data_IF_876568037642
#
_entry.id   IF_876568037642
#
_cell.length_a   1.000
_cell.length_b   1.000
_cell.length_c   1.000
_cell.angle_alpha   90.00
_cell.angle_beta   90.00
_cell.angle_gamma   90.00
#
_symmetry.space_group_name_H-M   'P 1'
#
loop_
_entity.id
_entity.type
_entity.pdbx_description
1 polymer ?
#
# COMPACT_ATOMS: atom_id res chain seq x y z
N UNK A 1 1.33 20.04 8.98
CA UNK A 1 0.56 18.82 8.01
C UNK A 1 2.07 17.26 8.09
N UNK A 2 1.68 16.45 7.95
CA UNK A 2 2.36 15.19 7.70
C UNK A 2 2.61 14.83 6.51
N UNK A 3 4.42 14.69 5.99
CA UNK A 3 4.52 14.75 4.56
C UNK A 3 5.11 13.20 4.64
N UNK A 4 5.14 12.20 3.46
CA UNK A 4 5.72 11.27 3.55
C UNK A 4 7.01 11.56 2.46
N UNK A 5 8.15 12.41 3.58
CA UNK A 5 9.03 12.88 2.81
C UNK A 5 10.50 12.02 2.70
N UNK A 6 10.28 11.02 3.87
CA UNK A 6 11.69 9.80 3.66
C UNK A 6 11.46 9.16 3.04
N UNK A 7 10.87 8.84 2.16
CA UNK A 7 11.44 8.18 0.50
C UNK A 7 12.72 8.42 0.40
N UNK A 8 13.75 7.54 -0.58
CA UNK A 8 14.23 7.74 -1.01
C UNK A 8 14.35 7.15 -2.94
N UNK A 9 13.65 5.80 -2.51
CA UNK A 9 12.75 4.96 -4.22
C UNK A 9 11.51 5.67 -4.52
N UNK A 10 10.82 6.24 -3.73
CA UNK A 10 9.93 6.91 -4.52
C UNK A 10 9.40 8.33 -4.13
N UNK A 11 9.08 8.90 -5.36
CA UNK A 11 8.77 10.52 -6.00
C UNK A 11 7.59 10.95 -6.83
N UNK A 12 7.03 11.92 -6.23
CA UNK A 12 5.96 12.03 -7.21
C UNK A 12 6.84 13.33 -7.81
N UNK A 13 7.27 12.83 -9.24
CA UNK A 13 7.83 13.94 -9.79
C UNK A 13 7.24 15.15 -10.52
N UNK A 14 6.00 15.14 -10.82
CA UNK A 14 5.30 16.35 -11.56
C UNK A 14 3.62 15.44 -11.69
N UNK A 15 2.79 16.13 -11.83
CA UNK A 15 1.56 15.63 -11.86
C UNK A 15 0.64 16.57 -12.79
N UNK A 16 -0.33 16.56 -13.62
CA UNK A 16 -1.01 17.46 -14.10
C UNK A 16 -2.07 16.56 -15.27
N UNK A 17 -3.43 17.21 -15.70
CA UNK A 17 -4.25 16.64 -16.86
C UNK A 17 -4.80 15.43 -15.93
N UNK A 18 -4.98 15.21 -14.77
CA UNK A 18 -5.34 13.34 -14.09
C UNK A 18 -4.65 12.81 -14.14
N UNK A 19 -3.34 13.17 -14.00
CA UNK A 19 -2.05 12.53 -14.71
C UNK A 19 -1.02 12.63 -13.27
N UNK A 20 -0.53 11.61 -12.97
CA UNK A 20 0.90 12.08 -12.20
C UNK A 20 2.10 11.18 -12.70
N UNK A 21 3.51 11.55 -12.87
CA UNK A 21 4.70 11.18 -12.96
C UNK A 21 5.39 10.67 -11.60
N UNK A 22 5.57 9.27 -11.86
CA UNK A 22 6.03 9.08 -10.74
C UNK A 22 7.40 8.04 -10.75
N UNK A 23 8.57 8.49 -9.97
CA UNK A 23 9.19 7.18 -9.56
C UNK A 23 9.40 6.01 -8.59
N UNK A 24 9.40 4.83 -9.18
CA UNK A 24 9.46 4.03 -8.48
C UNK A 24 10.76 3.09 -8.08
N UNK A 25 12.04 3.38 -8.07
CA UNK A 25 13.18 3.15 -7.48
C UNK A 25 13.91 3.79 -9.06
N UNK A 26 14.64 2.95 -9.69
CA UNK A 26 15.22 2.79 -10.78
C UNK A 26 13.97 3.61 -12.48
N UNK A 27 12.53 3.15 -11.93
CA UNK A 27 11.61 3.15 -13.26
C UNK A 27 10.44 4.46 -12.89
N UNK A 28 10.62 5.12 -14.33
CA UNK A 28 8.84 6.04 -14.48
C UNK A 28 8.05 5.70 -14.54
N UNK A 29 6.77 5.56 -13.84
CA UNK A 29 5.66 5.59 -14.53
C UNK A 29 4.76 6.47 -14.55
N UNK A 30 3.45 6.58 -15.30
CA UNK A 30 2.43 7.40 -15.71
C UNK A 30 1.19 6.78 -14.88
N UNK A 31 0.34 7.42 -14.13
CA UNK A 31 -0.71 6.59 -13.71
C UNK A 31 -1.84 7.62 -13.83
N UNK A 32 -3.06 7.68 -13.41
CA UNK A 32 -3.92 8.23 -13.55
C UNK A 32 -4.42 8.72 -11.77
N UNK A 33 -4.42 9.93 -11.95
CA UNK A 33 -4.96 10.49 -10.47
C UNK A 33 -6.11 11.48 -10.67
N UNK A 34 -7.62 11.24 -10.00
CA UNK A 34 -8.53 12.06 -10.17
C UNK A 34 -8.58 13.40 -9.82
N UNK A 35 -7.76 13.44 -8.56
CA UNK A 35 -7.38 14.78 -7.59
C UNK A 35 -6.61 15.37 -8.12
N UNK A 36 -5.92 15.40 -9.37
CA UNK A 36 -5.11 16.28 -9.89
C UNK A 36 -5.98 16.87 -11.33
N UNK A 37 -6.82 18.22 -10.80
CA UNK A 37 -7.38 18.85 -11.57
C UNK A 37 -7.09 19.87 -12.57
N UNK A 38 -5.51 19.99 -12.26
CA UNK A 38 -5.30 21.12 -12.93
C UNK A 38 -4.36 20.49 -14.37
N UNK A 39 -4.45 21.91 -15.35
CA UNK A 39 -3.35 21.30 -16.61
C UNK A 39 -2.35 22.50 -16.55
N UNK A 40 -1.30 21.63 -16.58
CA UNK A 40 0.58 22.67 -16.48
C UNK A 40 0.98 21.57 -17.17
N UNK A 41 1.87 22.55 -17.95
CA UNK A 41 2.82 22.12 -19.46
C UNK A 41 3.11 21.00 -18.98
N UNK A 42 3.53 19.64 -19.07
CA UNK A 42 4.29 18.55 -19.33
C UNK A 42 5.83 18.87 -19.63
N UNK A 43 6.30 19.25 -18.55
CA UNK A 43 8.01 19.71 -19.08
C UNK A 43 9.28 18.61 -18.88
N UNK A 44 8.44 17.60 -17.73
CA UNK A 44 9.47 16.27 -17.03
C UNK A 44 10.08 15.74 -18.12
N UNK A 45 10.86 15.11 -18.45
CA UNK A 45 11.52 14.41 -19.78
C UNK A 45 10.48 12.75 -19.10
N UNK A 46 10.38 12.77 -18.13
CA UNK A 46 9.91 11.45 -17.79
C UNK A 46 7.98 11.09 -18.51
N UNK A 47 7.56 12.31 -18.66
CA UNK A 47 6.50 11.93 -19.70
C UNK A 47 6.39 11.47 -20.60
N UNK A 48 7.66 11.34 -21.19
CA UNK A 48 7.90 11.20 -22.88
C UNK A 48 8.80 9.71 -23.16
N UNK A 49 9.18 9.43 -21.94
CA UNK A 49 10.67 8.46 -21.43
C UNK A 49 9.93 7.20 -20.21
N UNK A 50 9.08 7.64 -19.58
CA UNK A 50 8.37 6.30 -19.04
C UNK A 50 8.58 5.12 -19.36
N UNK A 51 8.65 4.09 -17.83
CA UNK A 51 8.76 2.98 -18.14
C UNK A 51 7.26 1.70 -18.41
N UNK A 52 6.54 2.71 -17.75
CA UNK A 52 5.33 2.04 -18.31
C UNK A 52 4.06 3.72 -17.93
N UNK A 53 3.01 3.22 -18.51
CA UNK A 53 2.16 4.11 -18.64
C UNK A 53 0.48 2.99 -18.23
N UNK A 54 -0.59 3.86 -17.63
CA UNK A 54 -1.86 3.17 -16.99
C UNK A 54 -2.66 3.55 -17.46
N UNK A 55 -3.28 3.30 -18.83
CA UNK A 55 -4.48 3.95 -19.67
C UNK A 55 -6.20 4.10 -19.09
N UNK A 56 -6.32 4.85 -18.36
CA UNK A 56 -7.94 4.72 -18.03
C UNK A 56 -8.83 4.33 -18.82
N UNK A 57 -9.85 3.35 -19.07
CA UNK A 57 -10.58 3.29 -19.37
C UNK A 57 -11.90 4.37 -19.60
N UNK A 58 -12.83 4.86 -20.54
CA UNK A 58 -14.29 5.98 -20.22
C UNK A 58 -15.10 4.63 -19.32
N UNK A 59 -15.10 3.09 -19.50
CA UNK A 59 -16.26 2.36 -19.93
C UNK A 59 -15.96 1.86 -17.88
N UNK A 60 -14.75 2.19 -17.25
CA UNK A 60 -13.85 1.74 -16.25
C UNK A 60 -12.97 0.89 -16.31
N UNK A 61 -11.89 0.49 -15.59
CA UNK A 61 -10.90 0.30 -15.43
C UNK A 61 -9.93 1.01 -16.15
N UNK A 62 -8.67 -0.02 -17.05
CA UNK A 62 -7.93 0.66 -18.12
C UNK A 62 -7.03 -0.61 -18.17
N UNK A 63 -5.77 -0.05 -18.89
CA UNK A 63 -4.51 -0.98 -19.17
C UNK A 63 -3.80 -0.59 -19.21
N UNK A 64 -2.29 -1.62 -18.64
CA UNK A 64 -1.05 -0.88 -18.95
C UNK A 64 -0.17 -1.23 -20.01
N UNK A 65 0.57 -0.25 -20.55
CA UNK A 65 1.04 0.17 -21.93
C UNK A 65 2.38 0.05 -21.20
N UNK A 66 3.96 -0.95 -21.70
CA UNK A 66 5.09 -1.23 -21.03
C UNK A 66 5.88 -0.74 -22.39
N UNK A 67 7.03 -0.10 -21.75
CA UNK A 67 7.77 0.06 -22.71
C UNK A 67 8.93 -0.35 -22.28
N UNK A 68 9.82 -0.30 -21.16
CA UNK A 68 10.62 -1.45 -20.52
C UNK A 68 10.58 -1.00 -18.94
N UNK A 69 9.81 -1.66 -18.09
CA UNK A 69 9.59 -2.16 -17.63
C UNK A 69 9.24 -3.56 -17.21
N UNK A 70 10.41 -4.19 -15.66
CA UNK A 70 10.56 -5.54 -15.56
C UNK A 70 9.18 -5.83 -15.34
N UNK A 71 8.85 -7.24 -14.85
CA UNK A 71 7.48 -7.83 -14.66
C UNK A 71 7.62 -7.51 -13.14
N UNK A 72 8.67 -7.58 -12.34
CA UNK A 72 8.76 -7.29 -10.57
C UNK A 72 9.77 -6.88 -10.47
N UNK A 73 9.97 -5.73 -9.81
CA UNK A 73 11.27 -4.71 -8.90
C UNK A 73 11.18 -4.68 -7.85
N UNK A 74 11.72 -4.10 -6.83
CA UNK A 74 11.61 -3.85 -5.26
C UNK A 74 11.55 -2.22 -5.23
N UNK A 75 11.54 -1.38 -4.09
CA UNK A 75 11.64 -0.23 -3.84
C UNK A 75 12.20 -0.41 -2.06
N UNK A 76 12.34 0.12 -1.37
CA UNK A 76 13.10 0.28 -0.26
C UNK A 76 12.68 1.49 0.73
N UNK A 77 12.22 1.61 1.97
CA UNK A 77 12.08 2.28 2.88
C UNK A 77 12.42 2.25 3.90
N UNK A 78 13.09 2.50 4.53
CA UNK A 78 14.37 2.77 5.97
C UNK A 78 14.66 1.08 5.63
N UNK A 79 14.64 0.47 6.55
CA UNK A 79 14.74 -0.94 6.41
C UNK A 79 14.17 -2.09 5.90
N UNK A 80 12.78 -1.34 5.50
CA UNK A 80 11.96 -2.26 4.66
C UNK A 80 12.08 -2.77 3.20
N UNK A 81 11.71 -3.86 2.74
CA UNK A 81 11.83 -3.95 1.25
C UNK A 81 10.48 -4.06 0.84
N UNK A 82 9.96 -3.88 -0.92
CA UNK A 82 8.85 -4.00 -0.98
C UNK A 82 8.91 -4.28 -2.37
N UNK A 83 8.56 -5.72 -2.60
CA UNK A 83 8.17 -5.98 -4.10
C UNK A 83 7.07 -5.64 -5.02
N UNK A 84 7.86 -4.99 -6.11
CA UNK A 84 6.47 -4.45 -6.57
C UNK A 84 6.60 -4.79 -8.12
N UNK A 85 4.94 -5.07 -8.85
CA UNK A 85 4.88 -5.46 -9.97
C UNK A 85 3.54 -4.82 -10.59
N UNK A 86 3.65 -4.48 -11.76
CA UNK A 86 2.06 -4.13 -12.28
C UNK A 86 0.72 -4.96 -12.10
N UNK A 87 -0.61 -4.85 -11.68
CA UNK A 87 -1.41 -6.06 -11.26
C UNK A 87 -2.59 -5.24 -11.60
N UNK A 88 -3.69 -5.58 -11.46
CA UNK A 88 -5.28 -4.92 -11.78
C UNK A 88 -5.48 -3.81 -11.40
N UNK A 89 -5.56 -2.87 -12.93
CA UNK A 89 -6.14 -1.49 -12.68
C UNK A 89 -4.56 -0.79 -12.31
N UNK A 90 -4.28 0.36 -11.76
CA UNK A 90 -3.40 1.26 -12.06
C UNK A 90 -2.71 0.81 -10.72
N UNK A 91 -2.79 -0.28 -10.08
CA UNK A 91 -1.66 -0.64 -8.56
C UNK A 91 -0.53 -1.44 -8.81
N UNK A 92 0.67 -0.98 -7.89
CA UNK A 92 1.84 -1.62 -8.36
C UNK A 92 2.09 -2.47 -7.23
N UNK A 93 0.85 -2.59 -6.13
CA UNK A 93 1.18 -3.46 -4.79
C UNK A 93 1.60 -2.47 -3.66
N UNK A 94 1.43 -1.08 -3.83
CA UNK A 94 1.95 -0.03 -2.88
C UNK A 94 1.83 1.09 -3.32
N UNK A 95 1.44 1.82 -1.46
CA UNK A 95 0.04 2.87 -1.14
C UNK A 95 1.63 3.60 -0.39
N UNK A 96 2.38 4.66 -1.42
CA UNK A 96 3.64 5.30 -0.75
C UNK A 96 3.42 6.50 0.04
N UNK A 97 2.23 6.95 0.28
CA UNK A 97 1.59 7.81 0.77
C UNK A 97 1.36 7.32 2.61
N UNK A 98 1.38 6.05 2.65
CA UNK A 98 0.95 5.36 4.09
C UNK A 98 2.29 5.54 4.59
N UNK A 99 3.22 5.98 4.38
CA UNK A 99 4.52 5.96 4.63
C UNK A 99 4.43 6.59 5.84
N UNK A 100 3.52 7.95 6.40
CA UNK A 100 3.59 8.83 7.00
C UNK A 100 2.52 8.07 8.12
N UNK A 101 2.15 7.24 8.01
CA UNK A 101 1.11 6.38 9.08
C UNK A 101 1.84 5.38 9.53
N UNK A 102 3.32 4.70 8.70
CA UNK A 102 3.95 3.81 9.50
C UNK A 102 4.93 4.58 10.41
N UNK A 103 5.38 5.21 10.13
CA UNK A 103 6.55 6.37 10.78
C UNK A 103 5.70 6.66 12.15
N UNK A 104 4.50 6.80 11.96
CA UNK A 104 3.67 7.59 13.16
C UNK A 104 3.45 6.31 14.13
N UNK A 105 3.24 5.18 13.62
CA UNK A 105 2.62 4.47 14.78
C UNK A 105 4.11 3.18 15.25
N UNK A 106 4.73 3.37 14.07
CA UNK A 106 6.28 2.23 14.65
C UNK A 106 6.63 3.35 15.51
N UNK A 107 6.45 4.16 15.61
CA UNK A 107 7.26 5.51 16.75
C UNK A 107 6.70 5.50 17.91
N UNK A 108 4.98 5.16 18.00
CA UNK A 108 4.12 4.75 19.24
C UNK A 108 4.43 3.25 20.03
N UNK A 109 4.86 2.42 18.69
CA UNK A 109 5.11 1.36 19.22
C UNK A 109 6.45 0.95 20.05
N UNK A 110 7.40 1.99 19.44
CA UNK A 110 8.82 1.45 20.32
C UNK A 110 8.64 2.33 21.62
N UNK A 111 8.04 3.40 21.53
CA UNK A 111 7.57 4.41 22.63
C UNK A 111 6.83 3.63 23.85
N UNK A 112 6.01 2.39 23.60
CA UNK A 112 5.27 1.46 24.57
C UNK A 112 6.11 0.88 25.45
N UNK A 113 7.73 0.61 25.45
CA UNK A 113 8.35 -0.30 26.17
C UNK A 113 7.72 -1.34 27.12
N UNK A 114 6.99 -2.10 25.96
CA UNK A 114 6.12 -3.25 26.62
C UNK A 114 6.35 -3.56 25.26
N UNK A 115 5.36 -5.14 25.28
CA UNK A 115 5.22 -6.08 24.10
C UNK A 115 3.81 -5.41 23.60
N UNK A 116 4.05 -4.80 22.22
CA UNK A 116 2.46 -4.58 21.80
C UNK A 116 1.90 -5.60 20.45
N UNK A 117 0.51 -6.17 20.74
CA UNK A 117 -0.07 -6.93 19.82
C UNK A 117 -1.09 -5.80 19.14
N UNK A 118 -0.56 -5.71 17.61
CA UNK A 118 -1.26 -4.85 16.38
C UNK A 118 -2.13 -5.87 15.87
N UNK A 119 -3.60 -5.83 15.59
CA UNK A 119 -4.17 -5.98 14.52
C UNK A 119 -4.40 -5.35 13.27
N UNK A 120 -3.81 -5.90 12.18
CA UNK A 120 -4.48 -5.13 10.79
C UNK A 120 -4.88 -5.42 10.07
N UNK A 121 -6.07 -5.05 9.43
CA UNK A 121 -7.40 -5.53 8.75
C UNK A 121 -7.22 -4.76 7.81
N UNK A 122 -7.76 -5.24 6.42
CA UNK A 122 -7.12 -5.13 5.14
C UNK A 122 -5.86 -4.53 4.12
N UNK A 123 -5.42 -5.66 5.05
CA UNK A 123 -3.75 -5.21 5.71
C UNK A 123 -3.22 -5.36 3.81
N UNK A 124 -3.83 -5.74 2.92
CA UNK A 124 -2.76 -5.59 1.67
C UNK A 124 -1.99 -6.72 1.40
N UNK A 125 -0.83 -5.86 0.70
CA UNK A 125 0.58 -6.64 0.68
C UNK A 125 1.39 -6.08 1.58
N UNK A 126 1.10 -5.90 3.23
CA UNK A 126 1.48 -5.54 4.62
C UNK A 126 2.63 -4.29 4.48
N UNK A 127 2.40 -3.64 3.62
CA UNK A 127 3.09 -2.34 4.06
C UNK A 127 3.01 -1.70 5.98
N UNK A 128 2.04 -1.73 6.43
CA UNK A 128 1.57 -1.58 7.68
C UNK A 128 1.95 -2.80 8.66
N UNK A 129 1.96 -3.82 8.10
CA UNK A 129 2.04 -5.06 8.87
C UNK A 129 4.04 -5.07 8.74
N UNK A 130 4.55 -4.95 7.65
CA UNK A 130 6.05 -4.94 7.93
C UNK A 130 6.36 -3.65 8.91
N UNK A 131 6.04 -2.34 8.92
CA UNK A 131 6.23 -1.26 9.76
C UNK A 131 6.14 -1.67 10.85
N UNK A 132 5.26 -1.74 11.80
CA UNK A 132 4.81 -2.10 12.91
C UNK A 132 5.86 -3.64 13.83
N UNK A 133 6.26 -4.66 12.92
CA UNK A 133 6.84 -5.78 12.74
C UNK A 133 8.07 -5.48 12.86
N UNK A 134 8.63 -4.60 12.25
CA UNK A 134 9.83 -3.89 12.40
C UNK A 134 10.17 -2.87 13.53
N UNK A 135 9.39 -2.37 14.02
CA UNK A 135 9.15 -1.47 15.36
C UNK A 135 9.19 -2.84 16.50
N UNK A 136 8.91 -3.76 16.32
CA UNK A 136 9.18 -4.74 17.54
C UNK A 136 7.40 -5.43 17.95
N UNK A 137 6.25 -5.27 17.16
CA UNK A 137 5.15 -5.39 17.58
C UNK A 137 4.65 -6.99 16.97
N UNK A 138 3.83 -7.87 17.84
CA UNK A 138 2.95 -8.90 17.22
C UNK A 138 2.44 -8.34 16.41
N UNK A 139 1.89 -9.01 15.27
CA UNK A 139 1.02 -8.35 14.75
C UNK A 139 -0.12 -9.85 13.59
N UNK A 140 -0.97 -9.83 13.73
CA UNK A 140 -1.96 -10.39 13.22
C UNK A 140 -2.57 -9.74 12.13
N UNK A 141 -2.15 -10.06 11.29
CA UNK A 141 -2.23 -9.69 9.54
C UNK A 141 -3.21 -10.03 8.79
N UNK A 142 -4.62 -9.76 8.51
CA UNK A 142 -5.41 -10.23 7.98
C UNK A 142 -6.01 -9.90 6.37
N UNK A 143 -6.35 -10.31 5.66
CA UNK A 143 -6.94 -9.97 4.24
C UNK A 143 -7.26 -10.78 3.99
N UNK A 144 -8.60 -10.84 3.04
CA UNK A 144 -9.60 -11.93 1.96
C UNK A 144 -8.68 -12.25 0.89
N UNK A 145 -7.69 -12.02 0.52
CA UNK A 145 -6.92 -12.04 -0.81
C UNK A 145 -6.05 -12.61 -0.06
N UNK A 146 -6.04 -14.22 -0.91
CA UNK A 146 -4.90 -15.05 -0.64
C UNK A 146 -3.19 -14.78 -1.11
N UNK A 147 -4.04 -13.99 -2.78
CA UNK A 147 -2.94 -13.48 -3.53
C UNK A 147 -1.96 -12.62 -2.64
N UNK A 148 -2.75 -11.42 -2.07
CA UNK A 148 -2.01 -10.32 -1.42
C UNK A 148 -1.16 -10.70 -0.08
N UNK A 149 -1.73 -12.22 0.71
CA UNK A 149 -1.48 -12.12 1.99
C UNK A 149 -0.05 -12.73 1.33
N UNK A 150 0.00 -13.70 0.61
CA UNK A 150 1.02 -14.10 -0.26
C UNK A 150 2.19 -12.76 -0.45
N UNK A 151 2.12 -12.27 -1.40
CA UNK A 151 2.63 -10.93 -1.76
C UNK A 151 3.37 -10.07 -0.05
N UNK A 152 2.32 -10.42 0.90
CA UNK A 152 2.92 -9.54 2.10
C UNK A 152 3.72 -10.66 2.94
N UNK A 153 4.01 -11.86 2.53
CA UNK A 153 4.83 -12.68 3.33
C UNK A 153 6.01 -12.75 2.65
N UNK A 154 6.29 -12.21 0.67
CA UNK A 154 7.24 -12.22 0.36
C UNK A 154 7.84 -10.62 0.66
N UNK A 155 6.93 -9.77 0.55
CA UNK A 155 7.73 -8.36 1.29
C UNK A 155 8.35 -8.67 2.90
N UNK A 156 7.74 -8.97 3.87
CA UNK A 156 8.09 -10.12 4.72
C UNK A 156 9.49 -10.37 4.39
N UNK A 157 10.00 -11.14 3.83
CA UNK A 157 11.33 -12.18 3.55
C UNK A 157 11.89 -11.37 2.93
N UNK A 158 11.80 -10.58 1.85
CA UNK A 158 12.34 -9.74 1.43
C UNK A 158 13.29 -8.29 2.55
N UNK A 159 12.24 -8.16 3.51
CA UNK A 159 12.44 -7.57 4.36
C UNK A 159 13.23 -7.96 5.53
N UNK A 160 13.37 -9.07 5.65
CA UNK A 160 13.92 -9.55 6.74
C UNK A 160 13.49 -10.33 7.97
N UNK A 161 11.93 -10.08 7.96
CA UNK A 161 11.09 -10.31 8.69
C UNK A 161 10.96 -11.55 8.93
N UNK A 162 10.95 -12.55 8.18
CA UNK A 162 10.29 -13.87 8.01
C UNK A 162 10.33 -14.52 9.41
N UNK A 163 11.01 -14.02 10.67
CA UNK A 163 11.10 -15.09 11.79
C UNK A 163 10.28 -13.86 12.59
N UNK A 164 9.57 -12.90 12.36
CA UNK A 164 8.78 -11.68 13.05
C UNK A 164 7.75 -12.00 13.31
N UNK A 165 7.09 -11.97 14.37
CA UNK A 165 5.84 -12.37 14.80
C UNK A 165 4.30 -12.08 14.24
N UNK A 166 4.70 -12.49 13.35
CA UNK A 166 3.16 -12.19 12.31
C UNK A 166 2.33 -13.00 11.92
N UNK A 167 1.51 -13.11 12.48
CA UNK A 167 0.11 -14.33 12.40
C UNK A 167 -0.65 -14.30 11.04
N UNK A 168 -0.59 -14.90 9.71
CA UNK A 168 -0.71 -14.33 8.85
C UNK A 168 -2.34 -14.93 8.10
N UNK A 169 -3.31 -14.22 7.68
CA UNK A 169 -4.96 -15.01 8.12
C UNK A 169 -5.36 -14.30 6.75
N UNK A 170 -5.76 -15.91 6.18
CA UNK A 170 -6.70 -15.35 4.86
C UNK A 170 -7.92 -15.51 5.22
N UNK A 171 -8.83 -14.17 5.32
CA UNK A 171 -10.42 -14.34 5.57
C UNK A 171 -10.88 -13.05 5.45
N UNK A 172 -12.46 -12.83 5.46
CA UNK A 172 -12.84 -12.18 5.66
C UNK A 172 -13.01 -11.65 6.64
N UNK A 173 -12.78 -10.15 6.84
CA UNK A 173 -12.45 -9.13 8.18
C UNK A 173 -13.27 -8.69 9.16
N UNK A 174 -14.71 -8.95 8.63
CA UNK A 174 -15.60 -8.80 9.70
C UNK A 174 -15.84 -10.38 10.42
N UNK A 175 -15.39 -11.88 10.08
CA UNK A 175 -15.96 -12.49 10.25
C UNK A 175 -14.73 -13.02 11.07
N UNK A 176 -13.42 -12.28 10.84
CA UNK A 176 -12.14 -12.74 11.65
C UNK A 176 -12.54 -11.90 12.88
N UNK A 177 -13.16 -10.42 12.92
CA UNK A 177 -13.08 -9.86 14.21
C UNK A 177 -14.58 -10.72 15.04
N UNK A 178 -15.62 -11.01 14.69
CA UNK A 178 -16.15 -11.88 15.37
C UNK A 178 -15.73 -12.42 16.16
N UNK A 179 -14.73 -13.90 15.51
CA UNK A 179 -14.45 -14.86 15.94
C UNK A 179 -13.27 -14.35 17.05
N UNK A 180 -12.57 -13.35 16.89
CA UNK A 180 -11.82 -12.77 17.84
C UNK A 180 -12.35 -12.55 19.30
N UNK A 181 -13.50 -11.68 18.94
CA UNK A 181 -15.12 -10.92 20.02
C UNK A 181 -14.86 -12.34 20.57
N UNK A 182 -15.48 -13.68 20.25
CA UNK A 182 -15.99 -14.69 20.81
C UNK A 182 -14.99 -15.72 21.56
N UNK A 183 -13.90 -15.24 20.76
CA UNK A 183 -12.42 -15.97 21.70
C UNK A 183 -11.78 -15.24 23.08
N UNK A 184 -12.34 -14.14 23.07
CA UNK A 184 -11.96 -12.90 24.26
C UNK A 184 -10.56 -12.60 23.53
N UNK A 185 -10.26 -12.39 22.41
CA UNK A 185 -8.80 -12.03 22.29
C UNK A 185 -9.04 -10.61 21.89
N UNK A 186 -7.69 -9.71 22.64
CA UNK A 186 -7.51 -8.72 22.87
C UNK A 186 -5.99 -8.13 22.21
N UNK A 187 -6.66 -6.59 21.17
CA UNK A 187 -4.73 -6.18 20.82
C UNK A 187 -4.80 -4.72 21.21
N UNK A 188 -3.61 -4.63 21.50
CA UNK A 188 -3.27 -3.08 22.22
C UNK A 188 -3.64 -2.15 20.83
N UNK A 189 -3.57 -1.97 19.45
CA UNK A 189 -3.96 -1.17 18.33
C UNK A 189 -4.57 -1.84 17.55
N UNK A 190 -5.31 -1.06 16.24
CA UNK A 190 -6.08 -1.86 15.54
C UNK A 190 -5.68 -1.11 14.03
N UNK A 191 -5.20 -1.94 13.19
CA UNK A 191 -4.79 -0.82 11.96
C UNK A 191 -5.61 -0.90 10.98
N UNK A 192 -6.48 -0.13 10.00
CA UNK A 192 -7.46 -0.47 9.26
C UNK A 192 -7.30 0.61 8.43
N UNK A 193 -6.82 0.30 7.06
CA UNK A 193 -7.05 1.26 5.87
C UNK A 193 -8.26 1.19 4.85
N UNK A 194 -9.03 2.24 5.08
CA UNK A 194 -10.19 2.22 4.38
C UNK A 194 -10.02 1.86 3.16
N UNK A 195 -10.35 1.08 2.09
CA UNK A 195 -10.79 0.99 0.69
C UNK A 195 -11.65 2.37 0.67
N UNK A 196 -12.46 3.24 0.82
CA UNK A 196 -12.93 3.93 0.13
C UNK A 196 -12.98 5.16 -0.26
N UNK A 197 -10.59 5.53 0.59
CA UNK A 197 -10.48 6.37 0.12
C UNK A 197 -9.71 5.99 -1.26
N UNK A 198 -9.26 4.43 -1.96
CA UNK A 198 -9.44 4.22 -2.63
C UNK A 198 -9.81 3.62 -4.38
N UNK A 199 -11.03 3.61 -3.74
CA UNK A 199 -12.40 3.21 -4.88
C UNK A 199 -12.78 4.89 -5.48
N UNK A 200 -12.54 4.53 -6.78
CA UNK A 200 -12.70 5.83 -7.69
C UNK A 200 -14.10 6.51 -7.31
N UNK A 201 -14.16 7.65 -7.35
CA UNK A 201 -15.67 8.95 -6.82
C UNK A 201 -16.56 8.26 -8.08
N UNK A 202 -16.76 7.39 -8.80
CA UNK A 202 -17.51 7.20 -9.80
C UNK A 202 -18.69 5.85 -9.64
N UNK A 203 -18.54 5.26 -8.58
CA UNK A 203 -19.49 4.26 -8.41
C UNK A 203 -20.09 5.12 -6.87
N UNK A 204 -21.90 5.59 -6.91
CA UNK A 204 -22.08 5.40 -5.58
C UNK A 204 -22.45 4.17 -5.40
N UNK A 205 -21.87 3.57 -4.50
CA UNK A 205 -21.83 2.60 -3.50
C UNK A 205 -23.07 2.76 -2.22
N UNK A 206 -23.97 1.99 -2.42
CA UNK A 206 -25.16 2.08 -1.84
C UNK A 206 -24.72 1.62 -0.14
N UNK A 207 -24.30 2.33 0.31
CA UNK A 207 -24.17 1.83 1.47
C UNK A 207 -24.86 1.59 2.42
N UNK A 208 -25.35 0.13 2.31
CA UNK A 208 -26.56 -0.08 3.03
C UNK A 208 -26.33 -0.50 4.47
N UNK A 209 -26.27 0.79 5.26
CA UNK A 209 -26.58 0.13 6.70
C UNK A 209 -27.96 -0.37 7.24
N UNK A 210 -27.40 -1.76 7.66
CA UNK A 210 -28.40 -2.22 8.08
C UNK A 210 -28.32 -2.73 10.14
#
# INVERSE_FOLDING_TARGET
MWIANNWKDYEVIDCSCGEKLERWGNYTLVRPDPQVIWDTPKKEKGWKHMNAHYHRSKKGGGEWEFFDLPEQWSIHYGSLTFQLKPFSFKHTGLFPEQAVNWDWFSDKIRSAKRPVKVLNLFAYTGGATLAVAAAGASVTHVDASKGMVTWAKENAASSGLSDAPIRWIVDDCVKFVEREIRRGNHYDAIIMLSLIHISEPTRPDVISYA
#
